data_IF_154061152603
#
_entry.id   IF_154061152603
#
_cell.length_a   1.000
_cell.length_b   1.000
_cell.length_c   1.000
_cell.angle_alpha   90.00
_cell.angle_beta   90.00
_cell.angle_gamma   90.00
#
_symmetry.space_group_name_H-M   'P 1'
#
loop_
_entity.id
_entity.type
_entity.pdbx_description
1 polymer ?
#
# COMPACT_ATOMS: atom_id res chain seq x y z
N UNK A 1 -49.76 -2.51 58.20
CA UNK A 1 -49.52 -0.79 57.90
C UNK A 1 -49.08 -0.75 56.62
N UNK A 2 -49.71 -0.68 55.45
CA UNK A 2 -50.14 1.04 55.42
C UNK A 2 -48.97 2.05 55.68
N UNK A 3 -49.08 2.97 54.99
CA UNK A 3 -49.72 3.20 53.31
C UNK A 3 -48.66 4.47 52.00
N UNK A 4 -48.51 4.24 51.34
CA UNK A 4 -48.74 5.50 50.76
C UNK A 4 -47.94 6.63 50.43
N UNK A 5 -47.05 6.73 48.80
CA UNK A 5 -46.57 7.55 48.39
C UNK A 5 -46.25 7.81 47.04
N UNK A 6 -47.00 8.06 46.03
CA UNK A 6 -47.53 8.23 44.67
C UNK A 6 -45.85 9.48 44.06
N UNK A 7 -45.45 9.40 42.77
CA UNK A 7 -45.76 9.11 41.58
C UNK A 7 -45.21 10.29 40.55
N UNK A 8 -44.27 10.08 39.79
CA UNK A 8 -44.47 10.32 38.18
C UNK A 8 -43.36 9.97 37.53
N UNK A 9 -43.26 9.41 36.46
CA UNK A 9 -42.85 8.68 35.39
C UNK A 9 -43.25 9.69 34.30
N UNK A 10 -42.11 9.81 32.92
CA UNK A 10 -42.31 10.27 32.29
C UNK A 10 -41.85 9.26 30.95
N UNK A 11 -42.80 8.52 30.29
CA UNK A 11 -42.11 7.29 29.26
C UNK A 11 -42.96 8.55 28.01
N UNK A 12 -42.21 8.76 27.23
CA UNK A 12 -43.00 8.84 26.13
C UNK A 12 -42.53 8.42 24.63
N UNK A 13 -44.15 7.15 24.46
CA UNK A 13 -44.57 6.75 23.45
C UNK A 13 -45.30 7.87 22.56
N UNK A 14 -45.26 8.02 21.49
CA UNK A 14 -45.79 8.14 20.50
C UNK A 14 -45.95 7.78 18.95
N UNK A 15 -47.20 7.30 18.58
CA UNK A 15 -47.47 6.22 17.54
C UNK A 15 -47.65 6.90 16.18
N UNK A 16 -47.41 6.04 14.98
CA UNK A 16 -47.90 6.17 13.56
C UNK A 16 -49.05 7.21 13.53
N UNK A 17 -48.89 7.68 12.73
CA UNK A 17 -50.13 8.12 11.52
C UNK A 17 -49.81 7.76 10.33
N UNK A 18 -50.45 6.65 9.70
CA UNK A 18 -51.22 6.85 8.38
C UNK A 18 -51.93 8.29 7.70
N UNK A 19 -51.39 8.19 6.49
CA UNK A 19 -51.84 8.92 5.45
C UNK A 19 -52.22 8.53 4.43
N UNK A 20 -53.24 7.85 3.89
CA UNK A 20 -53.55 7.62 2.53
C UNK A 20 -54.42 8.47 2.02
N UNK A 21 -54.38 8.79 0.69
CA UNK A 21 -55.31 9.77 -0.34
C UNK A 21 -55.15 9.02 -1.10
N UNK A 22 -56.41 8.16 -1.40
CA UNK A 22 -57.19 7.86 -2.81
C UNK A 22 -57.37 8.81 -3.63
N UNK A 23 -56.91 8.33 -5.25
CA UNK A 23 -57.50 9.26 -6.10
C UNK A 23 -58.74 9.98 -7.51
N UNK A 24 -58.17 10.97 -7.79
CA UNK A 24 -58.80 11.32 -8.83
C UNK A 24 -58.30 10.94 -9.86
N UNK A 25 -59.49 10.49 -11.00
CA UNK A 25 -58.87 10.30 -12.42
C UNK A 25 -59.28 11.48 -13.53
N UNK A 26 -58.55 12.29 -14.57
CA UNK A 26 -59.17 12.00 -15.63
C UNK A 26 -58.18 13.34 -16.90
N UNK A 27 -57.26 12.98 -17.58
CA UNK A 27 -57.12 13.63 -18.94
C UNK A 27 -56.13 13.20 -19.43
N UNK A 28 -56.81 12.37 -20.83
CA UNK A 28 -55.66 12.15 -21.94
C UNK A 28 -54.82 13.23 -22.29
N UNK A 29 -53.69 12.65 -22.66
CA UNK A 29 -52.76 13.20 -23.39
C UNK A 29 -51.15 12.23 -23.86
N UNK A 30 -51.62 11.80 -24.73
CA UNK A 30 -50.47 11.39 -26.06
C UNK A 30 -48.95 11.91 -25.86
N UNK A 31 -48.33 11.30 -24.94
CA UNK A 31 -46.73 12.12 -25.76
C UNK A 31 -45.61 10.67 -25.75
N UNK A 32 -44.98 10.39 -26.59
CA UNK A 32 -44.08 9.60 -27.24
C UNK A 32 -43.21 9.05 -25.86
N UNK A 33 -43.31 7.59 -26.07
CA UNK A 33 -42.09 6.91 -25.31
C UNK A 33 -40.72 7.43 -25.97
N UNK A 34 -40.06 8.02 -25.05
CA UNK A 34 -38.51 8.13 -25.25
C UNK A 34 -38.12 6.62 -24.93
N UNK A 35 -37.99 6.04 -25.67
CA UNK A 35 -36.85 4.85 -25.77
C UNK A 35 -35.70 5.47 -25.15
N UNK A 36 -35.12 5.45 -23.48
CA UNK A 36 -34.34 6.11 -22.57
C UNK A 36 -33.79 5.34 -23.05
N UNK A 37 -31.76 5.54 -23.63
CA UNK A 37 -30.91 4.76 -23.27
C UNK A 37 -30.69 4.74 -22.38
N UNK A 38 -30.82 3.11 -21.93
CA UNK A 38 -29.88 2.66 -20.68
C UNK A 38 -28.69 2.71 -20.84
N UNK A 39 -28.13 3.39 -20.17
CA UNK A 39 -27.14 3.72 -20.33
C UNK A 39 -26.24 2.63 -19.87
N UNK A 40 -25.99 1.32 -20.10
CA UNK A 40 -25.59 0.11 -19.04
C UNK A 40 -24.25 0.77 -18.69
N UNK A 41 -24.97 0.96 -16.98
CA UNK A 41 -23.59 1.65 -16.45
C UNK A 41 -22.62 1.26 -16.31
N UNK A 42 -21.46 1.49 -17.20
CA UNK A 42 -20.35 0.73 -17.09
C UNK A 42 -19.40 -0.01 -15.99
N UNK A 43 -19.21 -1.03 -15.79
CA UNK A 43 -19.07 -1.52 -15.08
C UNK A 43 -17.14 -1.47 -14.85
N UNK A 44 -16.80 -0.89 -13.63
CA UNK A 44 -15.35 -1.05 -13.24
C UNK A 44 -14.55 -1.94 -13.92
N UNK A 45 -13.24 -1.69 -14.28
CA UNK A 45 -12.06 -2.52 -15.01
C UNK A 45 -10.60 -2.14 -14.10
N UNK A 46 -10.95 -1.52 -13.35
CA UNK A 46 -9.49 -1.47 -12.48
C UNK A 46 -9.98 -1.39 -11.12
N UNK A 47 -9.44 -2.05 -10.27
CA UNK A 47 -9.35 -2.63 -8.75
C UNK A 47 -8.54 -1.68 -8.49
N UNK A 48 -8.83 -0.86 -7.59
CA UNK A 48 -7.71 -0.09 -6.56
C UNK A 48 -7.68 -0.32 -4.89
N UNK A 49 -7.04 -1.61 -4.88
CA UNK A 49 -7.41 -1.88 -3.08
C UNK A 49 -6.40 -1.54 -2.26
N UNK A 50 -6.78 -0.51 -1.00
CA UNK A 50 -6.72 0.38 0.05
C UNK A 50 -6.15 -0.57 1.00
N UNK A 51 -5.14 -0.23 1.69
CA UNK A 51 -4.35 -1.56 2.69
C UNK A 51 -3.96 -0.66 3.92
N UNK A 52 -4.47 -0.82 5.23
CA UNK A 52 -3.97 0.06 5.92
C UNK A 52 -3.22 -0.65 6.74
N UNK A 53 -2.53 0.52 7.60
CA UNK A 53 -1.70 0.53 8.57
C UNK A 53 -1.68 -0.82 9.46
N UNK A 54 -0.82 -0.84 10.72
CA UNK A 54 -0.75 -1.43 12.21
C UNK A 54 -1.94 -1.01 12.76
N UNK A 55 -2.88 -1.80 13.84
CA UNK A 55 -4.04 -1.16 14.59
C UNK A 55 -5.04 -0.26 13.63
N UNK A 56 -5.30 -0.27 12.54
CA UNK A 56 -5.81 0.82 11.44
C UNK A 56 -7.34 -0.35 10.93
N UNK A 57 -8.09 0.70 10.19
CA UNK A 57 -9.05 -0.14 9.77
C UNK A 57 -9.67 0.69 8.78
N UNK A 58 -10.49 0.05 8.07
CA UNK A 58 -10.76 0.60 6.22
C UNK A 58 -11.48 2.48 6.39
N UNK A 59 -11.97 2.38 8.21
CA UNK A 59 -11.78 4.00 7.87
C UNK A 59 -11.22 4.86 7.88
N UNK A 60 -9.72 4.26 7.82
CA UNK A 60 -9.06 5.46 8.27
C UNK A 60 -8.61 6.06 6.66
N UNK A 61 -9.03 5.10 6.00
CA UNK A 61 -9.46 5.77 4.45
C UNK A 61 -10.50 6.59 3.95
N UNK A 62 -11.78 6.84 4.78
CA UNK A 62 -12.63 7.63 4.30
C UNK A 62 -12.43 9.13 3.49
N UNK A 63 -11.54 9.65 3.80
CA UNK A 63 -11.20 10.92 3.01
C UNK A 63 -10.46 10.56 1.91
N UNK A 64 -9.23 9.87 1.89
CA UNK A 64 -8.52 9.39 0.56
C UNK A 64 -9.54 9.00 -0.36
N UNK A 65 -10.52 7.67 0.17
CA UNK A 65 -11.37 6.95 -0.43
C UNK A 65 -12.10 8.05 -1.51
N UNK A 66 -12.59 8.84 -0.57
CA UNK A 66 -13.96 10.30 -0.90
C UNK A 66 -13.18 11.18 -2.37
N UNK A 67 -11.40 10.78 -1.60
CA UNK A 67 -10.99 12.40 -2.47
C UNK A 67 -10.48 11.12 -4.05
N UNK A 68 -10.63 10.01 -3.85
CA UNK A 68 -9.96 8.89 -4.90
C UNK A 68 -11.29 9.16 -5.74
N UNK A 69 -12.54 8.67 -5.55
CA UNK A 69 -14.05 8.58 -6.07
C UNK A 69 -13.98 9.67 -6.98
N UNK A 70 -13.84 11.14 -6.26
CA UNK A 70 -13.88 12.37 -6.68
C UNK A 70 -12.97 12.45 -8.14
N UNK A 71 -11.94 12.19 -7.90
CA UNK A 71 -10.51 11.72 -9.20
C UNK A 71 -10.12 10.94 -10.15
N UNK A 72 -10.05 10.03 -9.89
CA UNK A 72 -10.12 8.85 -10.83
C UNK A 72 -11.12 8.47 -11.72
N UNK A 73 -12.35 8.40 -11.28
CA UNK A 73 -13.64 8.42 -11.98
C UNK A 73 -14.31 7.24 -11.78
N UNK A 74 -15.36 6.85 -12.52
CA UNK A 74 -16.45 5.56 -12.34
C UNK A 74 -15.44 4.01 -13.06
N UNK A 75 -14.43 4.09 -13.66
CA UNK A 75 -13.51 3.16 -13.96
C UNK A 75 -13.09 2.32 -13.06
N UNK A 76 -12.81 2.61 -11.73
CA UNK A 76 -12.29 1.79 -10.44
C UNK A 76 -13.21 1.63 -9.81
N UNK A 77 -13.27 0.16 -9.39
CA UNK A 77 -13.52 -0.23 -8.30
C UNK A 77 -12.48 0.21 -6.64
N UNK A 78 -12.73 1.21 -5.84
CA UNK A 78 -12.30 1.17 -4.96
C UNK A 78 -12.64 0.31 -3.74
N UNK A 79 -11.65 -0.30 -3.50
CA UNK A 79 -11.75 -1.46 -2.19
C UNK A 79 -10.48 -1.10 -1.22
N UNK A 80 -11.44 -0.82 0.09
CA UNK A 80 -10.66 -0.61 1.26
C UNK A 80 -10.62 -2.23 1.59
N UNK A 81 -9.28 -2.90 2.09
CA UNK A 81 -9.16 -4.01 2.71
C UNK A 81 -9.75 -3.99 4.12
N UNK A 82 -10.62 -5.13 4.24
CA UNK A 82 -10.87 -5.34 6.22
C UNK A 82 -10.12 -6.29 6.60
N UNK A 83 -9.42 -7.40 6.09
CA UNK A 83 -9.37 -8.17 6.27
C UNK A 83 -8.11 -8.71 7.61
N UNK A 84 -6.92 -7.42 8.02
CA UNK A 84 -6.13 -7.37 8.77
C UNK A 84 -6.65 -6.00 9.56
N UNK A 85 -7.86 -5.61 10.45
CA UNK A 85 -8.81 -4.79 11.19
C UNK A 85 -8.01 -4.94 12.21
N UNK A 86 -7.61 -4.26 13.49
CA UNK A 86 -6.94 -3.97 14.35
C UNK A 86 -5.84 -4.55 14.49
N UNK A 87 -6.19 -5.69 16.10
CA UNK A 87 -5.32 -6.67 16.13
C UNK A 87 -5.08 -7.77 15.04
N UNK A 88 -5.69 -7.70 14.38
CA UNK A 88 -5.14 -8.49 13.26
C UNK A 88 -3.70 -8.83 12.52
N UNK A 89 -3.24 -7.33 12.84
CA UNK A 89 -2.08 -6.60 12.08
C UNK A 89 -0.93 -7.53 13.02
N UNK A 90 -0.98 -7.86 13.94
CA UNK A 90 -0.13 -8.87 14.79
C UNK A 90 0.31 -9.74 14.13
N UNK A 91 -0.33 -10.68 13.46
CA UNK A 91 0.11 -11.80 13.75
C UNK A 91 0.82 -12.44 12.22
N UNK A 92 1.63 -11.42 12.10
CA UNK A 92 3.31 -11.45 10.86
C UNK A 92 2.51 -10.70 9.55
N UNK A 93 3.70 -10.45 9.16
CA UNK A 93 3.50 -9.65 7.85
C UNK A 93 2.82 -10.79 6.92
N UNK A 94 3.63 -11.70 6.92
CA UNK A 94 3.66 -12.84 5.92
C UNK A 94 2.05 -13.50 6.21
N UNK A 95 1.50 -13.45 7.45
CA UNK A 95 0.28 -14.08 8.08
C UNK A 95 -0.87 -13.44 7.31
N UNK A 96 -0.70 -11.96 7.39
CA UNK A 96 -1.43 -10.32 7.08
C UNK A 96 -1.27 -11.10 5.51
N UNK A 97 -0.44 -10.86 5.02
CA UNK A 97 -0.60 -10.87 3.43
C UNK A 97 -1.18 -11.72 2.49
N UNK A 98 -1.14 -13.04 3.41
CA UNK A 98 -1.84 -14.45 2.59
C UNK A 98 -3.28 -13.84 2.78
N UNK A 99 -3.81 -13.41 3.86
CA UNK A 99 -5.30 -12.58 4.27
C UNK A 99 -5.35 -11.81 3.22
N UNK A 100 -4.57 -10.81 2.90
CA UNK A 100 -5.19 -9.76 1.96
C UNK A 100 -5.11 -10.63 0.35
N UNK A 101 -4.01 -11.50 0.36
CA UNK A 101 -4.31 -12.11 -1.34
C UNK A 101 -5.70 -12.67 -1.39
N UNK A 102 -6.04 -13.51 -0.03
CA UNK A 102 -7.20 -14.43 -0.83
C UNK A 102 -8.38 -13.31 -0.38
N UNK A 103 -8.46 -12.24 0.44
CA UNK A 103 -9.28 -11.31 0.20
C UNK A 103 -9.59 -10.78 -1.28
N UNK A 104 -8.41 -10.22 -1.94
CA UNK A 104 -8.18 -9.68 -3.18
C UNK A 104 -8.86 -10.54 -4.54
N UNK A 105 -8.44 -11.94 -4.34
CA UNK A 105 -9.04 -13.11 -5.19
C UNK A 105 -10.19 -13.38 -5.04
N UNK A 106 -11.04 -13.13 -3.80
CA UNK A 106 -12.45 -12.92 -3.73
C UNK A 106 -13.18 -11.58 -4.77
N UNK A 107 -12.68 -10.32 -3.90
CA UNK A 107 -12.68 -9.57 -4.94
C UNK A 107 -12.61 -9.36 -6.39
N UNK A 108 -11.96 -9.98 -6.84
CA UNK A 108 -11.32 -10.25 -8.64
C UNK A 108 -12.77 -11.59 -8.83
N UNK A 109 -12.69 -12.78 -8.25
CA UNK A 109 -13.68 -13.53 -8.69
C UNK A 109 -14.93 -12.93 -8.45
N UNK A 110 -15.43 -12.40 -8.11
CA UNK A 110 -16.87 -11.63 -7.75
C UNK A 110 -16.78 -10.68 -8.87
N UNK A 111 -16.25 -10.11 -9.19
CA UNK A 111 -16.11 -8.73 -10.21
C UNK A 111 -15.44 -9.39 -11.22
N UNK A 112 -15.86 -10.15 -12.09
CA UNK A 112 -15.57 -10.38 -13.57
C UNK A 112 -15.37 -9.29 -14.55
N UNK A 113 -15.60 -8.10 -14.31
CA UNK A 113 -15.11 -6.90 -15.36
C UNK A 113 -13.80 -6.74 -15.15
N UNK A 114 -13.56 -6.81 -14.01
CA UNK A 114 -11.92 -6.11 -13.80
C UNK A 114 -10.82 -6.61 -14.52
N UNK A 115 -10.16 -6.11 -15.50
CA UNK A 115 -8.79 -6.40 -16.10
C UNK A 115 -7.52 -5.80 -15.39
N UNK A 116 -8.07 -4.59 -14.64
CA UNK A 116 -6.02 -3.85 -14.24
C UNK A 116 -6.48 -4.30 -12.70
N UNK A 117 -5.29 -3.98 -11.79
CA UNK A 117 -5.18 -4.28 -10.35
C UNK A 117 -3.95 -2.89 -9.85
N UNK A 118 -4.39 -1.94 -9.17
CA UNK A 118 -3.93 -1.14 -8.15
C UNK A 118 -3.75 -1.37 -6.94
N UNK A 119 -2.40 -1.24 -5.89
CA UNK A 119 -2.53 -1.75 -4.64
C UNK A 119 -1.97 0.38 -4.15
N UNK A 120 -2.93 0.74 -3.14
CA UNK A 120 -2.54 1.92 -2.16
C UNK A 120 -2.49 1.24 -0.79
N UNK A 121 -1.12 1.65 -0.41
CA UNK A 121 -1.42 0.96 0.99
C UNK A 121 -0.15 2.22 2.22
N UNK A 122 -0.63 2.18 3.67
CA UNK A 122 -0.27 2.94 4.23
C UNK A 122 0.76 2.10 5.28
N UNK A 123 1.81 2.69 5.51
CA UNK A 123 2.52 2.48 6.73
C UNK A 123 2.63 0.34 6.54
N UNK A 124 2.66 -0.45 8.06
CA UNK A 124 2.76 -1.76 8.26
C UNK A 124 1.97 -2.32 6.89
N UNK A 125 0.94 -1.83 6.30
CA UNK A 125 -0.03 -2.05 5.10
C UNK A 125 0.54 -2.80 4.08
N UNK A 126 1.83 -1.44 3.68
CA UNK A 126 2.82 -1.46 2.35
C UNK A 126 3.39 -2.86 2.70
N UNK A 127 3.50 -3.63 3.76
CA UNK A 127 4.63 -5.17 3.83
C UNK A 127 3.41 -5.48 3.80
N UNK A 128 2.01 -5.80 4.40
CA UNK A 128 1.48 -6.71 3.21
C UNK A 128 0.79 -7.11 2.48
N UNK A 129 0.69 -5.36 1.47
CA UNK A 129 0.27 -5.65 0.32
C UNK A 129 1.87 -6.41 -0.88
N UNK A 130 3.21 -6.04 -0.52
CA UNK A 130 4.61 -6.25 -0.66
C UNK A 130 4.32 -8.12 -0.44
N UNK A 131 4.11 -8.59 0.47
CA UNK A 131 3.41 -10.16 0.71
C UNK A 131 2.74 -10.14 -0.28
N UNK A 132 1.58 -10.23 -0.02
CA UNK A 132 0.46 -10.42 -0.84
C UNK A 132 0.63 -10.60 -2.58
N UNK A 133 1.24 -9.14 -3.13
CA UNK A 133 1.33 -9.36 -4.53
C UNK A 133 1.98 -10.53 -4.98
N UNK A 134 3.63 -10.76 -3.76
CA UNK A 134 4.26 -12.01 -4.11
C UNK A 134 3.12 -13.45 -4.38
N UNK A 135 2.73 -13.51 -3.33
CA UNK A 135 0.99 -14.59 -3.45
C UNK A 135 0.42 -14.62 -4.61
N UNK A 136 -0.29 -13.60 -4.94
CA UNK A 136 -1.16 -13.07 -6.02
C UNK A 136 -0.27 -12.98 -7.38
N UNK A 137 0.39 -14.00 -7.60
CA UNK A 137 1.86 -13.16 -8.79
C UNK A 137 1.81 -14.69 -9.47
N UNK A 138 1.27 -14.55 -11.30
CA UNK A 138 1.51 -15.73 -12.11
C UNK A 138 2.21 -15.42 -12.61
N UNK A 139 3.18 -16.26 -13.09
CA UNK A 139 4.28 -15.73 -14.95
C UNK A 139 3.72 -16.23 -15.84
N UNK A 140 3.55 -15.69 -16.46
CA UNK A 140 3.50 -15.71 -18.00
C UNK A 140 4.30 -16.46 -18.57
N UNK A 141 3.75 -17.81 -18.43
CA UNK A 141 4.63 -19.56 -19.23
C UNK A 141 4.71 -19.63 -20.81
N UNK A 142 3.95 -18.41 -21.55
CA UNK A 142 3.40 -18.80 -22.53
C UNK A 142 4.81 -17.82 -23.57
N UNK A 143 5.20 -19.00 -24.10
CA UNK A 143 6.47 -19.16 -24.90
C UNK A 143 7.75 -19.45 -24.62
N UNK A 144 8.27 -20.96 -24.84
CA UNK A 144 9.68 -21.70 -24.89
C UNK A 144 9.04 -22.91 -25.52
N UNK A 145 8.01 -23.13 -26.48
CA UNK A 145 7.89 -23.78 -26.94
C UNK A 145 7.50 -24.40 -28.10
N UNK A 146 8.47 -23.24 -29.30
CA UNK A 146 8.60 -23.50 -31.12
C UNK A 146 9.74 -22.57 -31.28
N UNK A 147 10.38 -22.86 -31.94
CA UNK A 147 10.49 -24.02 -32.97
C UNK A 147 12.34 -23.67 -32.86
N UNK A 148 13.07 -24.86 -33.50
CA UNK A 148 14.73 -25.08 -33.81
C UNK A 148 14.24 -24.22 -34.89
N UNK A 149 15.68 -23.56 -35.02
CA UNK A 149 16.95 -23.64 -36.10
C UNK A 149 16.15 -22.41 -36.99
N UNK A 150 17.12 -21.37 -36.73
CA UNK A 150 18.25 -21.05 -37.95
C UNK A 150 19.29 -19.93 -37.51
N UNK A 151 20.37 -20.27 -37.91
CA UNK A 151 21.55 -19.28 -38.08
C UNK A 151 22.09 -18.29 -39.23
N UNK A 152 21.85 -17.03 -38.85
CA UNK A 152 22.15 -15.73 -39.43
C UNK A 152 21.88 -14.53 -39.04
N UNK A 153 22.87 -14.04 -39.25
CA UNK A 153 23.45 -12.65 -39.10
C UNK A 153 22.43 -11.19 -39.60
N UNK A 154 22.04 -10.74 -37.68
CA UNK A 154 22.46 -9.30 -38.25
C UNK A 154 22.09 -8.78 -36.66
N UNK A 155 23.16 -8.12 -35.82
CA UNK A 155 22.80 -7.23 -34.58
C UNK A 155 22.20 -5.91 -34.60
N UNK A 156 20.90 -5.95 -34.54
CA UNK A 156 19.87 -4.92 -34.61
C UNK A 156 19.77 -5.14 -33.40
N UNK A 157 20.56 -3.69 -32.62
CA UNK A 157 20.13 -3.30 -31.50
C UNK A 157 18.91 -3.23 -31.09
N UNK A 158 17.63 -4.23 -31.53
CA UNK A 158 16.09 -3.14 -30.79
C UNK A 158 16.46 -3.44 -29.63
N UNK A 159 15.55 -2.46 -28.84
CA UNK A 159 14.94 -2.19 -27.57
C UNK A 159 13.87 -3.55 -27.20
N UNK A 160 14.73 -4.54 -26.63
CA UNK A 160 13.82 -5.58 -26.20
C UNK A 160 13.42 -5.25 -24.65
N UNK A 161 12.31 -4.14 -24.88
CA UNK A 161 11.64 -4.12 -23.90
C UNK A 161 10.45 -5.67 -23.68
N UNK A 162 11.31 -6.98 -22.87
CA UNK A 162 10.82 -7.74 -22.80
C UNK A 162 9.15 -7.85 -22.34
N UNK A 163 8.38 -8.24 -23.24
CA UNK A 163 6.93 -7.56 -23.14
C UNK A 163 6.45 -9.52 -22.65
N UNK A 164 6.82 -9.63 -21.69
CA UNK A 164 6.53 -11.10 -21.12
C UNK A 164 6.08 -10.87 -19.17
N UNK A 165 5.12 -10.02 -19.13
CA UNK A 165 4.28 -8.94 -17.98
C UNK A 165 3.64 -10.26 -17.31
N UNK A 166 4.09 -11.23 -16.05
CA UNK A 166 3.54 -11.87 -15.02
C UNK A 166 2.23 -10.99 -14.69
N UNK A 167 1.45 -11.55 -14.31
CA UNK A 167 0.04 -11.16 -13.45
C UNK A 167 -0.16 -11.19 -12.12
N UNK A 168 -0.67 -10.33 -11.79
CA UNK A 168 -1.17 -10.36 -10.12
C UNK A 168 -2.99 -10.61 -9.97
N UNK A 169 -2.81 -11.55 -9.32
CA UNK A 169 -4.68 -12.07 -9.42
C UNK A 169 -5.08 -12.60 -10.74
N UNK A 170 -4.16 -12.61 -11.92
CA UNK A 170 -5.05 -12.87 -13.32
C UNK A 170 -5.42 -11.77 -14.14
N UNK A 171 -5.19 -10.21 -13.40
CA UNK A 171 -5.28 -8.56 -13.55
C UNK A 171 -3.92 -8.18 -13.92
N UNK A 172 -4.17 -7.25 -15.07
CA UNK A 172 -2.90 -6.43 -15.65
C UNK A 172 -2.39 -5.46 -13.79
N UNK A 173 -0.97 -5.67 -13.51
CA UNK A 173 -0.73 -5.01 -12.50
C UNK A 173 -0.27 -3.15 -12.79
N UNK A 174 -1.21 -2.59 -12.59
CA UNK A 174 -0.68 -0.95 -12.77
C UNK A 174 0.03 -0.51 -11.94
N UNK A 175 -0.16 0.38 -10.76
CA UNK A 175 0.15 0.81 -9.69
C UNK A 175 0.57 0.07 -8.24
N UNK A 176 2.15 0.29 -7.85
CA UNK A 176 2.09 -0.25 -6.62
C UNK A 176 2.89 1.23 -5.68
N UNK A 177 2.01 1.50 -4.77
CA UNK A 177 1.99 2.82 -4.43
C UNK A 177 2.04 2.64 -2.43
N UNK A 178 2.70 2.76 -1.63
CA UNK A 178 3.14 3.35 -0.85
C UNK A 178 3.55 4.76 -0.09
N UNK A 179 2.62 4.48 1.20
CA UNK A 179 2.79 5.77 1.60
C UNK A 179 3.58 5.38 3.32
N UNK A 180 4.75 6.19 3.95
CA UNK A 180 5.56 6.31 4.53
C UNK A 180 5.65 4.54 5.49
N UNK A 181 5.41 3.42 4.66
CA UNK A 181 5.49 2.23 4.64
C UNK A 181 7.11 1.67 5.03
N UNK A 182 7.42 0.78 6.05
CA UNK A 182 8.84 0.90 6.49
C UNK A 182 9.60 -0.31 5.60
N UNK A 183 9.55 -0.14 4.31
CA UNK A 183 10.28 -1.25 3.37
C UNK A 183 11.48 -1.70 3.67
N UNK A 184 12.38 -1.04 4.75
CA UNK A 184 13.17 -1.81 5.07
C UNK A 184 13.70 -2.23 6.55
N UNK A 185 12.63 -2.18 7.21
CA UNK A 185 12.09 -2.41 8.66
C UNK A 185 12.16 -1.22 9.58
N UNK A 186 11.90 -1.34 10.85
CA UNK A 186 12.57 -0.02 11.49
C UNK A 186 13.95 -0.72 12.90
N UNK A 187 14.20 0.32 13.23
CA UNK A 187 15.56 0.52 13.83
C UNK A 187 15.07 0.83 14.99
N UNK A 188 14.77 0.29 16.40
CA UNK A 188 14.91 0.94 17.56
C UNK A 188 15.90 1.74 18.33
N UNK A 189 15.29 2.77 18.47
CA UNK A 189 15.90 3.69 19.52
C UNK A 189 16.10 3.32 21.08
N UNK A 190 17.91 2.40 21.14
CA UNK A 190 18.44 2.63 22.64
C UNK A 190 17.66 2.67 24.16
N UNK A 191 17.06 2.10 24.30
CA UNK A 191 16.05 2.43 25.85
C UNK A 191 16.03 0.91 26.31
N UNK A 192 15.52 -0.31 25.47
CA UNK A 192 15.32 -1.73 26.35
C UNK A 192 15.54 -2.92 25.95
N UNK A 193 16.92 -3.88 26.40
CA UNK A 193 16.86 -4.87 25.61
C UNK A 193 15.75 -6.16 25.59
N UNK A 194 14.34 -5.61 25.99
CA UNK A 194 13.41 -6.37 26.09
C UNK A 194 11.71 -6.21 25.21
N UNK A 195 11.81 -4.91 24.79
CA UNK A 195 11.19 -4.00 23.93
C UNK A 195 11.22 -3.30 22.93
N UNK A 196 12.27 -3.91 22.30
CA UNK A 196 12.88 -3.85 21.07
C UNK A 196 13.01 -1.94 20.48
N UNK A 197 12.82 -0.99 21.63
CA UNK A 197 12.98 0.61 21.53
C UNK A 197 12.43 1.17 20.47
N UNK A 198 11.01 1.38 20.51
CA UNK A 198 10.13 1.46 19.13
C UNK A 198 8.68 2.65 20.22
N UNK A 199 8.92 3.78 20.26
CA UNK A 199 8.20 3.87 20.53
C UNK A 199 6.67 3.62 20.72
N UNK A 200 6.05 3.53 19.70
CA UNK A 200 5.06 2.64 18.86
C UNK A 200 4.58 1.72 19.74
N UNK A 201 5.40 0.81 19.72
CA UNK A 201 5.32 -0.37 20.54
C UNK A 201 5.15 -0.38 21.89
N UNK A 202 6.31 0.96 22.56
CA UNK A 202 5.61 1.08 24.07
C UNK A 202 4.87 1.66 25.04
N UNK A 203 4.35 2.63 23.67
CA UNK A 203 2.68 3.50 24.09
C UNK A 203 1.92 2.48 23.88
N UNK A 204 1.68 0.98 23.79
CA UNK A 204 0.69 -0.24 23.88
C UNK A 204 0.87 -0.83 24.86
N UNK A 205 -0.14 -0.35 25.60
CA UNK A 205 -0.12 -0.64 27.29
C UNK A 205 0.74 -2.05 27.32
N UNK A 206 1.12 -2.28 28.38
CA UNK A 206 1.79 -3.84 29.14
C UNK A 206 1.00 -5.32 28.68
N UNK A 207 -0.68 -4.94 28.46
CA UNK A 207 -1.62 -6.13 28.23
C UNK A 207 -1.30 -6.67 26.76
N UNK A 208 -0.73 -5.53 25.83
CA UNK A 208 -0.79 -5.64 23.99
C UNK A 208 0.62 -6.23 23.72
N UNK A 209 1.41 -5.79 24.98
CA UNK A 209 3.13 -6.35 24.50
C UNK A 209 3.32 -7.27 23.83
N UNK A 210 2.85 -8.52 24.51
CA UNK A 210 3.30 -9.20 23.87
C UNK A 210 3.06 -9.92 22.26
N UNK A 211 1.88 -9.36 22.29
CA UNK A 211 0.94 -9.35 21.07
C UNK A 211 2.08 -8.46 19.56
N UNK A 212 2.47 -7.41 20.43
CA UNK A 212 2.94 -6.26 19.75
C UNK A 212 4.37 -6.64 19.53
N UNK A 213 5.05 -7.05 20.37
CA UNK A 213 6.53 -8.25 20.60
C UNK A 213 6.48 -9.63 19.23
N UNK A 214 4.81 -9.53 19.41
CA UNK A 214 4.91 -10.96 18.20
C UNK A 214 5.73 -10.75 16.64
N UNK A 215 4.88 -11.89 15.92
CA UNK A 215 5.46 -12.23 14.98
C UNK A 215 5.79 -10.96 13.69
N UNK A 216 5.04 -9.52 13.88
CA UNK A 216 4.90 -8.93 13.04
C UNK A 216 6.07 -7.61 13.25
N UNK A 217 6.17 -7.76 15.03
CA UNK A 217 6.90 -7.01 15.36
C UNK A 217 8.49 -7.25 14.98
N UNK A 218 8.72 -8.76 15.64
CA UNK A 218 9.80 -9.19 15.09
C UNK A 218 10.49 -9.50 13.71
N UNK A 219 9.59 -9.55 12.46
CA UNK A 219 9.87 -9.46 11.44
C UNK A 219 10.05 -7.60 11.44
N UNK A 220 9.41 -6.54 11.63
CA UNK A 220 9.85 -5.22 11.27
C UNK A 220 11.38 -4.87 11.97
N UNK A 221 11.62 -6.31 13.24
CA UNK A 221 13.21 -5.79 13.84
C UNK A 221 14.49 -6.85 12.62
N UNK A 222 13.68 -7.10 12.00
CA UNK A 222 14.44 -8.40 11.46
C UNK A 222 14.88 -9.23 12.53
N UNK A 223 14.51 -9.51 13.51
CA UNK A 223 15.05 -10.47 14.40
C UNK A 223 14.12 -12.15 14.16
N UNK A 224 12.74 -12.04 13.22
CA UNK A 224 12.54 -13.10 12.61
C UNK A 224 13.26 -14.37 12.05
N UNK A 225 12.98 -15.85 12.93
CA UNK A 225 13.68 -16.86 12.05
C UNK A 225 15.31 -17.36 13.09
N UNK A 226 15.67 -18.53 12.65
CA UNK A 226 17.17 -18.83 12.96
C UNK A 226 17.89 -17.71 12.62
N UNK A 227 19.23 -17.78 13.23
CA UNK A 227 20.38 -16.69 12.65
C UNK A 227 20.82 -17.59 11.22
N UNK A 228 20.71 -18.61 10.99
CA UNK A 228 21.38 -18.93 9.43
C UNK A 228 19.79 -19.12 8.48
N UNK A 229 18.85 -18.13 8.59
CA UNK A 229 17.64 -18.04 7.66
C UNK A 229 17.46 -16.48 7.86
N UNK A 230 17.44 -16.16 6.50
CA UNK A 230 16.97 -14.95 6.29
C UNK A 230 15.92 -14.14 6.94
N UNK A 231 15.98 -12.92 7.73
CA UNK A 231 14.14 -12.44 7.71
C UNK A 231 13.36 -12.15 6.96
N UNK A 232 11.99 -12.11 7.22
CA UNK A 232 11.32 -12.22 6.16
C UNK A 232 10.84 -10.88 5.35
N UNK A 233 11.94 -9.75 5.60
CA UNK A 233 11.50 -8.32 4.77
C UNK A 233 13.01 -8.61 3.96
N UNK A 234 14.07 -9.59 4.25
CA UNK A 234 15.46 -9.44 3.45
C UNK A 234 14.48 -10.74 2.35
N UNK A 235 13.63 -11.49 2.97
CA UNK A 235 13.44 -12.82 1.65
C UNK A 235 12.20 -11.80 0.73
N UNK A 236 11.40 -10.75 0.78
CA UNK A 236 10.44 -9.94 0.19
C UNK A 236 11.30 -9.22 -0.64
N UNK A 237 12.27 -8.99 -0.82
CA UNK A 237 13.94 -8.55 -1.46
C UNK A 237 14.64 -9.11 -2.67
N UNK A 238 13.90 -10.35 -2.64
CA UNK A 238 14.35 -11.08 -3.64
C UNK A 238 13.38 -12.13 -4.36
N UNK A 239 13.30 -12.61 -5.20
CA UNK A 239 12.49 -14.16 -5.57
C UNK A 239 13.20 -15.49 -4.83
N UNK A 240 12.74 -15.78 -4.05
CA UNK A 240 12.86 -17.16 -2.75
C UNK A 240 11.73 -18.32 -3.05
N UNK A 241 12.12 -19.14 -2.01
CA UNK A 241 11.31 -20.28 -2.24
C UNK A 241 9.78 -20.06 -1.94
N UNK A 242 9.69 -18.99 -0.84
CA UNK A 242 8.44 -18.87 -0.45
C UNK A 242 7.65 -17.58 -1.10
N UNK A 243 7.99 -17.17 -2.63
CA UNK A 243 7.59 -16.66 -2.86
C UNK A 243 8.79 -15.71 -4.53
N UNK A 244 7.80 -15.39 -5.00
CA UNK A 244 8.76 -14.32 -6.16
C UNK A 244 8.29 -13.18 -6.10
N UNK A 245 8.79 -12.46 -5.20
CA UNK A 245 8.24 -11.32 -4.55
C UNK A 245 8.99 -10.23 -5.54
N UNK A 246 10.20 -9.84 -6.22
CA UNK A 246 10.75 -8.61 -6.87
C UNK A 246 9.86 -9.28 -8.35
N UNK A 247 9.88 -10.46 -9.07
CA UNK A 247 9.23 -10.58 -10.19
C UNK A 247 7.94 -9.96 -10.14
N UNK A 248 7.55 -10.20 -8.85
CA UNK A 248 5.68 -9.86 -9.22
C UNK A 248 5.81 -8.30 -8.72
N UNK A 249 6.54 -7.33 -7.82
CA UNK A 249 6.91 -6.45 -7.80
C UNK A 249 7.19 -5.40 -8.96
N UNK A 250 7.90 -6.49 -9.83
CA UNK A 250 8.70 -5.93 -11.22
C UNK A 250 7.35 -5.57 -12.68
N UNK A 251 5.64 -6.37 -12.28
CA UNK A 251 5.07 -6.44 -13.30
C UNK A 251 4.19 -5.59 -13.29
N UNK A 252 4.28 -4.70 -11.89
CA UNK A 252 3.28 -3.28 -11.90
C UNK A 252 4.29 -2.56 -12.46
N UNK A 253 3.50 -1.43 -13.48
CA UNK A 253 3.89 -0.18 -14.92
C UNK A 253 4.49 0.25 -13.69
N UNK A 254 3.68 0.73 -12.92
CA UNK A 254 4.41 2.01 -11.98
C UNK A 254 4.61 1.66 -10.35
N UNK A 255 5.84 1.86 -10.08
CA UNK A 255 6.15 1.63 -7.96
C UNK A 255 6.18 3.17 -7.87
N UNK A 256 5.65 3.47 -6.61
CA UNK A 256 5.68 4.66 -5.96
C UNK A 256 5.79 4.43 -4.65
N UNK A 257 7.31 5.14 -3.94
CA UNK A 257 6.99 5.16 -2.78
C UNK A 257 6.71 7.02 -2.04
N UNK A 258 6.14 7.14 -1.31
CA UNK A 258 5.58 8.46 -0.80
C UNK A 258 6.36 8.51 1.15
N UNK A 259 7.34 8.95 1.10
CA UNK A 259 8.23 9.35 2.40
C UNK A 259 8.21 10.65 3.14
N UNK A 260 7.98 10.06 4.78
CA UNK A 260 7.88 11.49 5.06
C UNK A 260 9.49 12.01 5.16
N UNK A 261 9.85 13.12 5.04
CA UNK A 261 11.30 13.37 5.31
C UNK A 261 11.49 13.99 6.60
N UNK A 262 10.64 14.08 7.76
CA UNK A 262 10.75 14.87 8.90
C UNK A 262 9.07 14.76 9.51
N UNK A 263 9.64 14.43 11.17
CA UNK A 263 8.77 14.35 12.28
C UNK A 263 7.35 12.98 11.81
N UNK A 264 8.22 12.09 10.99
CA UNK A 264 7.77 11.17 11.24
C UNK A 264 8.09 10.01 12.16
N UNK A 265 7.56 9.75 13.49
CA UNK A 265 8.66 9.07 14.44
C UNK A 265 8.19 7.67 14.48
N UNK A 266 7.30 7.13 13.57
CA UNK A 266 6.90 5.63 13.32
C UNK A 266 8.08 5.12 12.03
N UNK A 267 7.99 5.58 10.92
CA UNK A 267 8.75 5.22 10.17
C UNK A 267 9.40 6.23 9.39
N UNK A 268 11.04 5.93 9.60
CA UNK A 268 11.95 7.00 8.74
C UNK A 268 12.21 7.27 7.83
N UNK A 269 12.44 8.46 7.01
CA UNK A 269 12.25 8.59 5.92
C UNK A 269 13.34 7.99 5.17
N UNK A 270 14.15 7.19 5.41
CA UNK A 270 15.42 5.95 4.65
C UNK A 270 14.72 4.43 4.28
N UNK A 271 13.85 3.96 5.15
CA UNK A 271 13.01 3.32 5.29
C UNK A 271 11.57 2.91 4.24
N UNK A 272 11.11 4.13 4.29
CA UNK A 272 9.82 4.91 3.82
C UNK A 272 10.48 5.01 2.24
N UNK A 273 11.66 5.26 1.96
CA UNK A 273 12.34 6.10 0.68
C UNK A 273 12.85 5.11 -0.17
N UNK A 274 13.19 3.70 0.31
CA UNK A 274 14.07 2.88 -0.02
C UNK A 274 15.59 3.45 -0.98
N UNK A 275 16.13 4.30 0.66
CA UNK A 275 17.44 4.95 0.55
C UNK A 275 18.46 4.76 1.47
N UNK A 276 19.64 5.03 1.35
CA UNK A 276 20.66 5.11 2.00
C UNK A 276 21.00 6.52 2.49
N UNK A 277 21.55 6.43 3.75
CA UNK A 277 21.67 7.94 4.70
C UNK A 277 22.29 8.63 3.60
N UNK A 278 23.43 8.24 2.93
CA UNK A 278 24.05 9.39 2.00
C UNK A 278 23.32 9.89 0.67
N UNK A 279 22.15 9.39 0.90
CA UNK A 279 21.42 9.43 -0.45
C UNK A 279 20.15 10.25 -0.41
N UNK A 280 19.96 10.70 1.19
CA UNK A 280 19.23 11.81 1.60
C UNK A 280 19.84 13.13 1.56
N UNK A 281 18.88 13.74 0.93
CA UNK A 281 19.20 15.41 0.56
C UNK A 281 18.77 16.39 1.59
N UNK A 282 19.34 17.30 1.57
CA UNK A 282 18.43 18.38 2.56
C UNK A 282 17.37 18.75 1.91
N UNK A 283 15.89 18.66 3.25
CA UNK A 283 14.79 18.51 2.22
C UNK A 283 14.84 19.81 2.08
N UNK A 284 13.84 20.20 0.21
CA UNK A 284 13.52 21.00 0.12
C UNK A 284 12.22 21.89 1.17
N UNK A 285 12.36 23.11 1.06
CA UNK A 285 11.19 23.69 1.57
C UNK A 285 10.47 24.23 0.76
N UNK A 286 10.47 24.46 -0.33
CA UNK A 286 9.33 24.67 -1.11
C UNK A 286 8.59 23.65 -1.50
N UNK A 287 7.40 23.73 -1.78
CA UNK A 287 6.61 22.62 -2.38
C UNK A 287 6.46 22.14 -3.74
N UNK A 288 5.63 21.36 -4.46
CA UNK A 288 5.58 20.93 -6.06
C UNK A 288 4.55 22.18 -6.12
N UNK A 289 4.67 22.69 -7.70
CA UNK A 289 3.63 23.35 -7.82
C UNK A 289 2.01 22.64 -7.38
N UNK A 290 1.25 23.18 -7.15
CA UNK A 290 0.25 22.52 -6.76
C UNK A 290 -0.14 21.40 -5.91
N UNK A 291 0.38 21.09 -4.84
CA UNK A 291 0.61 19.90 -3.75
C UNK A 291 1.72 20.64 -2.74
N UNK A 292 0.75 20.90 -1.72
CA UNK A 292 1.26 21.66 -0.41
C UNK A 292 1.75 20.41 0.50
N UNK A 293 2.88 20.40 0.50
CA UNK A 293 3.53 19.42 1.44
C UNK A 293 4.23 18.26 0.67
N UNK A 294 3.79 18.34 -0.81
CA UNK A 294 5.01 17.61 -1.78
C UNK A 294 6.19 18.47 -2.26
N UNK A 295 7.40 17.90 -1.93
CA UNK A 295 8.48 18.67 -1.40
C UNK A 295 9.35 18.13 -2.67
N UNK A 296 9.75 17.06 -3.24
CA UNK A 296 10.44 16.14 -3.86
C UNK A 296 9.82 15.69 -4.65
N UNK A 297 10.19 15.24 -6.01
CA UNK A 297 9.59 13.66 -6.86
C UNK A 297 10.65 13.43 -7.74
N UNK A 298 11.92 12.48 -7.78
CA UNK A 298 12.72 11.91 -8.58
C UNK A 298 12.08 9.93 -8.87
N UNK A 299 12.57 10.05 -10.43
CA UNK A 299 12.37 8.63 -10.52
C UNK A 299 13.66 8.07 -11.14
N UNK A 300 13.99 7.11 -9.70
CA UNK A 300 15.00 6.30 -10.29
C UNK A 300 15.04 5.04 -10.95
N UNK A 301 15.96 4.88 -12.01
CA UNK A 301 15.76 3.48 -12.85
C UNK A 301 16.30 2.43 -11.60
N UNK A 302 15.76 1.02 -13.12
CA UNK A 302 16.11 0.05 -11.63
C UNK A 302 17.73 -0.14 -11.40
N UNK A 303 18.57 -0.61 -10.69
CA UNK A 303 19.92 -0.37 -10.83
C UNK A 303 20.40 -2.19 -11.01
N UNK A 304 20.69 -2.26 -12.06
CA UNK A 304 21.68 -3.98 -12.41
C UNK A 304 22.51 -4.40 -10.94
N UNK A 305 22.06 -4.99 -10.27
CA UNK A 305 22.43 -5.68 -9.13
C UNK A 305 22.44 -7.49 -9.14
N UNK A 306 23.00 -8.07 -8.70
CA UNK A 306 23.01 -9.11 -8.47
C UNK A 306 21.38 -9.26 -7.27
N UNK A 307 21.07 -10.44 -7.19
CA UNK A 307 19.99 -10.35 -6.32
C UNK A 307 20.96 -10.10 -4.59
N UNK A 308 19.86 -10.41 -3.67
CA UNK A 308 20.27 -9.92 -2.84
C UNK A 308 20.24 -10.98 -1.69
N UNK A 309 22.03 -11.33 -1.16
CA UNK A 309 22.17 -12.49 -0.46
C UNK A 309 22.18 -12.00 0.93
N UNK A 310 22.00 -13.50 1.21
CA UNK A 310 22.07 -13.84 2.99
C UNK A 310 23.68 -14.23 3.48
N UNK A 311 24.51 -13.35 3.03
CA UNK A 311 25.89 -14.07 3.39
C UNK A 311 26.36 -14.52 5.13
N UNK A 312 27.61 -15.46 5.01
CA UNK A 312 27.92 -15.75 6.37
C UNK A 312 27.96 -14.75 7.16
N UNK A 313 28.79 -13.82 6.92
CA UNK A 313 28.51 -12.72 7.81
C UNK A 313 27.30 -12.21 8.33
N UNK A 314 26.30 -11.64 7.30
CA UNK A 314 24.70 -11.90 7.94
C UNK A 314 24.61 -12.42 9.19
N UNK A 315 24.62 -14.08 8.62
CA UNK A 315 24.45 -15.06 9.30
C UNK A 315 25.02 -14.79 10.94
N UNK A 316 26.42 -14.58 11.04
CA UNK A 316 26.93 -14.32 12.39
C UNK A 316 26.41 -13.10 13.12
N UNK A 317 26.08 -12.28 12.26
CA UNK A 317 25.72 -10.85 12.88
C UNK A 317 24.72 -11.15 13.44
N UNK A 318 23.43 -11.73 12.88
CA UNK A 318 23.00 -12.22 13.65
C UNK A 318 22.36 -12.91 14.92
N UNK A 319 23.51 -14.10 14.88
CA UNK A 319 23.90 -14.86 15.78
C UNK A 319 24.24 -13.66 16.91
N UNK A 320 24.90 -13.15 16.58
CA UNK A 320 25.50 -12.13 17.58
C UNK A 320 24.74 -11.24 18.57
N UNK A 321 23.98 -10.35 17.56
CA UNK A 321 22.82 -10.05 17.82
C UNK A 321 21.50 -10.41 18.89
N UNK A 322 21.40 -11.48 18.83
CA UNK A 322 19.97 -12.70 19.07
C UNK A 322 20.81 -13.51 20.30
N UNK A 323 22.37 -13.44 20.40
CA UNK A 323 23.00 -14.04 21.97
C UNK A 323 23.24 -13.21 22.50
N UNK A 324 23.92 -12.14 22.71
CA UNK A 324 24.45 -10.90 23.35
C UNK A 324 24.32 -9.48 22.53
N UNK A 325 22.63 -9.29 22.51
CA UNK A 325 22.40 -8.01 22.29
C UNK A 325 23.01 -6.78 23.10
N UNK A 326 24.05 -6.03 22.00
CA UNK A 326 24.87 -4.68 21.83
C UNK A 326 24.12 -4.02 21.02
N UNK A 327 24.07 -2.86 21.06
CA UNK A 327 24.47 -1.60 20.63
C UNK A 327 25.05 -1.86 18.98
N UNK A 328 26.25 -2.33 19.46
CA UNK A 328 26.95 -2.38 18.37
C UNK A 328 26.60 -3.73 17.27
N UNK A 329 26.44 -5.04 17.78
CA UNK A 329 26.21 -6.09 17.20
C UNK A 329 24.83 -5.92 16.54
N UNK A 330 23.90 -5.20 17.25
CA UNK A 330 22.28 -5.11 16.76
C UNK A 330 22.63 -3.79 14.90
N UNK A 331 23.34 -2.88 15.59
CA UNK A 331 23.49 -1.96 14.57
C UNK A 331 24.50 -2.18 13.34
N UNK A 332 25.54 -3.12 13.26
CA UNK A 332 26.06 -3.87 12.34
C UNK A 332 25.01 -5.01 11.55
N UNK A 333 24.28 -5.76 12.55
CA UNK A 333 23.50 -6.78 11.49
C UNK A 333 22.33 -6.23 10.92
N UNK A 334 21.41 -4.78 11.10
CA UNK A 334 20.61 -3.82 10.59
C UNK A 334 21.78 -3.33 9.47
N UNK A 335 22.62 -2.92 9.32
CA UNK A 335 23.26 -2.19 8.20
C UNK A 335 23.64 -2.92 7.39
N UNK A 336 23.96 -4.56 7.56
CA UNK A 336 23.91 -5.50 6.55
C UNK A 336 22.63 -5.43 5.88
N UNK A 337 21.47 -5.90 6.44
CA UNK A 337 20.48 -6.82 6.27
C UNK A 337 19.53 -4.97 5.58
N UNK A 338 19.61 -3.91 5.50
CA UNK A 338 19.44 -2.65 4.94
C UNK A 338 20.27 -2.58 3.92
N UNK A 339 21.52 -2.81 3.86
CA UNK A 339 22.26 -2.65 2.21
C UNK A 339 21.37 -3.83 1.81
N UNK A 340 21.71 -4.79 1.89
CA UNK A 340 20.87 -6.08 1.35
C UNK A 340 19.41 -5.92 0.68
N UNK A 341 18.41 -5.48 1.26
CA UNK A 341 17.03 -4.80 1.08
C UNK A 341 17.16 -3.90 -0.22
N UNK A 342 17.84 -3.12 0.24
CA UNK A 342 18.30 -1.82 -0.53
C UNK A 342 18.59 -2.42 -2.09
N UNK A 343 19.42 -3.34 -2.52
CA UNK A 343 19.75 -4.33 -3.05
C UNK A 343 18.72 -4.76 -4.29
N UNK A 344 18.20 -5.73 -3.47
CA UNK A 344 17.06 -6.19 -3.87
C UNK A 344 16.31 -5.93 -4.46
N UNK A 345 15.62 -4.01 -3.78
CA UNK A 345 14.31 -3.43 -3.90
C UNK A 345 14.58 -2.73 -4.82
N UNK A 346 15.89 -2.07 -5.20
CA UNK A 346 16.20 -1.09 -6.44
C UNK A 346 16.70 -1.61 -7.13
N UNK A 347 16.80 -2.93 -7.62
CA UNK A 347 16.45 -3.93 -8.81
C UNK A 347 15.47 -3.82 -9.87
N UNK A 348 14.60 -2.53 -9.31
CA UNK A 348 13.66 -2.30 -9.77
C UNK A 348 13.49 -0.79 -9.79
N UNK A 349 12.73 -0.33 -10.78
CA UNK A 349 12.67 1.61 -10.99
C UNK A 349 11.56 1.90 -10.33
N UNK A 350 11.91 2.95 -9.16
CA UNK A 350 10.53 3.45 -8.65
C UNK A 350 10.42 4.87 -8.37
N UNK A 351 9.84 5.18 -8.64
CA UNK A 351 9.06 6.60 -8.24
C UNK A 351 9.27 7.29 -6.93
N UNK A 352 10.20 8.18 -6.48
CA UNK A 352 10.32 8.37 -5.27
C UNK A 352 10.33 9.89 -4.69
N UNK A 353 8.39 9.85 -3.87
CA UNK A 353 8.07 11.20 -3.61
C UNK A 353 8.28 11.58 -2.25
N UNK A 354 8.76 12.70 -1.76
CA UNK A 354 9.25 13.10 -0.72
C UNK A 354 8.26 13.98 -0.12
N UNK A 355 7.79 14.25 1.03
CA UNK A 355 6.57 14.89 1.73
C UNK A 355 7.32 15.27 3.19
N UNK A 356 6.76 16.67 3.15
CA UNK A 356 7.41 17.62 4.27
C UNK A 356 5.92 18.27 5.19
N UNK A 357 5.68 18.04 6.16
CA UNK A 357 4.64 18.71 7.14
C UNK A 357 5.10 20.14 7.64
N UNK A 358 6.63 20.42 7.66
CA UNK A 358 7.15 21.43 7.86
C UNK A 358 6.36 22.75 8.11
N UNK A 359 5.45 22.98 7.44
CA UNK A 359 4.74 24.39 7.15
C UNK A 359 3.36 24.25 7.83
N UNK A 360 2.63 22.73 8.51
CA UNK A 360 1.51 22.65 9.15
C UNK A 360 1.56 22.71 10.37
N UNK A 361 0.51 22.70 10.78
CA UNK A 361 0.29 23.48 12.49
C UNK A 361 0.57 22.30 13.32
N UNK A 362 0.43 21.31 12.86
CA UNK A 362 0.27 19.98 14.14
C UNK A 362 1.60 18.93 13.16
N UNK A 363 2.99 19.39 12.48
CA UNK A 363 4.07 18.19 11.87
C UNK A 363 3.99 16.95 12.68
N UNK A 364 4.20 16.97 13.29
CA UNK A 364 4.29 15.72 14.55
C UNK A 364 3.42 14.54 14.01
N UNK A 365 2.21 14.89 13.26
CA UNK A 365 1.36 13.58 12.96
C UNK A 365 1.69 13.65 11.63
N UNK A 366 2.58 14.08 10.86
CA UNK A 366 2.93 13.32 10.15
C UNK A 366 2.82 12.19 9.27
N UNK A 367 2.72 10.99 10.10
CA UNK A 367 2.26 9.51 9.81
C UNK A 367 1.30 9.66 9.47
N UNK A 368 -0.18 9.96 10.38
CA UNK A 368 -1.06 10.23 9.49
C UNK A 368 -1.68 11.29 9.04
N UNK A 369 -0.91 12.10 8.49
CA UNK A 369 -1.14 13.12 7.80
C UNK A 369 -1.25 13.28 6.37
N UNK A 370 0.01 12.11 6.07
CA UNK A 370 0.25 11.50 4.33
C UNK A 370 -0.93 10.93 4.07
N UNK A 371 -1.98 10.38 4.62
CA UNK A 371 -2.97 9.98 4.22
C UNK A 371 -4.76 10.48 5.00
N UNK A 372 -4.23 11.17 5.32
CA UNK A 372 -5.73 12.49 6.17
C UNK A 372 -6.66 11.33 6.90
N UNK A 373 -5.88 10.31 7.96
CA UNK A 373 -6.40 9.51 8.80
C UNK A 373 -7.92 10.25 9.52
N UNK A 374 -7.98 11.50 10.18
CA UNK A 374 -9.08 11.90 10.13
C UNK A 374 -8.96 13.29 10.00
N UNK A 375 -9.92 14.01 9.49
CA UNK A 375 -9.95 15.15 8.50
C UNK A 375 -9.58 16.45 9.50
N UNK A 376 -9.85 16.31 10.70
CA UNK A 376 -10.13 17.61 11.83
C UNK A 376 -8.81 17.55 11.95
N UNK A 377 -7.91 16.61 12.26
CA UNK A 377 -6.52 16.69 12.50
C UNK A 377 -5.54 16.78 11.23
N UNK A 378 -6.02 16.13 10.51
CA UNK A 378 -4.72 15.67 9.35
C UNK A 378 -5.15 16.38 8.11
N UNK A 379 -6.14 17.46 7.39
CA UNK A 379 -5.88 18.01 7.04
C UNK A 379 -4.92 18.16 6.05
N UNK A 380 -3.82 18.69 6.79
CA UNK A 380 -2.37 19.36 6.23
C UNK A 380 -2.26 17.92 4.85
N UNK A 381 -2.62 16.79 4.90
CA UNK A 381 -2.52 15.41 4.04
C UNK A 381 -2.68 16.19 3.33
N UNK A 382 -4.16 16.84 2.75
CA UNK A 382 -4.90 16.96 1.29
C UNK A 382 -4.01 17.60 -0.23
N UNK A 383 -3.34 17.92 0.04
CA UNK A 383 -2.15 18.07 -0.97
C UNK A 383 -1.50 16.72 -1.73
N UNK A 384 -1.13 15.65 -0.22
CA UNK A 384 -0.73 14.45 -0.66
C UNK A 384 -1.46 13.23 -1.18
N UNK A 385 -2.88 13.47 -0.69
CA UNK A 385 -3.80 12.72 -1.14
C UNK A 385 -3.98 13.22 -2.41
N UNK A 386 -4.33 14.51 -3.00
CA UNK A 386 -4.34 14.84 -4.52
C UNK A 386 -3.44 14.37 -5.14
N UNK A 387 -2.11 14.53 -4.69
CA UNK A 387 -1.07 14.40 -5.82
C UNK A 387 -1.05 13.04 -5.76
N UNK A 388 -1.24 11.80 -4.91
CA UNK A 388 -1.51 10.60 -5.11
C UNK A 388 -2.75 10.28 -6.64
N UNK A 389 -3.78 10.69 -5.95
CA UNK A 389 -4.88 10.33 -7.30
C UNK A 389 -4.95 10.80 -8.31
N UNK A 390 -4.26 12.18 -8.16
CA UNK A 390 -4.05 12.77 -9.71
C UNK A 390 -2.71 11.57 -10.66
N UNK A 391 -1.85 11.21 -9.54
CA UNK A 391 -0.62 10.44 -10.26
C UNK A 391 -1.33 8.76 -10.65
N UNK A 392 -2.49 8.19 -9.72
CA UNK A 392 -3.37 7.47 -10.30
C UNK A 392 -3.93 7.24 -12.02
N UNK A 393 -4.34 8.50 -12.01
CA UNK A 393 -5.22 9.07 -12.58
C UNK A 393 -4.63 9.33 -13.73
N UNK A 394 -3.07 9.96 -13.89
CA UNK A 394 -2.03 9.96 -15.32
C UNK A 394 -1.98 8.86 -15.95
N UNK A 395 -1.34 7.79 -14.94
CA UNK A 395 -1.16 6.80 -15.51
C UNK A 395 -2.05 5.87 -16.00
N UNK A 396 -3.39 5.88 -15.47
CA UNK A 396 -4.59 5.06 -16.20
C UNK A 396 -4.87 5.79 -17.93
N UNK A 397 -4.82 7.34 -17.63
CA UNK A 397 -4.93 7.83 -19.35
C UNK A 397 -3.91 7.44 -20.07
N UNK A 398 -2.39 7.05 -19.95
CA UNK A 398 -1.51 6.65 -20.29
C UNK A 398 -1.47 5.31 -20.88
N UNK A 399 -2.56 4.91 -20.77
CA UNK A 399 -2.88 3.24 -20.93
C UNK A 399 -4.10 3.11 -22.19
N UNK A 400 -5.11 4.41 -21.92
CA UNK A 400 -6.28 4.89 -22.77
C UNK A 400 -5.47 4.57 -24.36
N UNK A 401 -6.33 3.42 -25.01
CA UNK A 401 -5.33 3.63 -26.63
C UNK A 401 -5.69 4.94 -27.52
N UNK A 402 -4.71 5.27 -27.69
CA UNK A 402 -4.61 6.47 -28.75
C UNK A 402 -5.88 6.25 -29.69
N UNK A 403 -7.01 7.70 -29.74
CA UNK A 403 -8.04 7.26 -30.65
C UNK A 403 -7.28 8.16 -31.95
N UNK A 404 -6.75 7.50 -32.22
CA UNK A 404 -6.20 8.46 -33.71
C UNK A 404 -7.82 8.57 -34.38
N UNK A 405 -8.45 9.81 -34.41
CA UNK A 405 -9.35 9.97 -34.98
C UNK A 405 -8.83 10.28 -36.88
N UNK A 406 -8.64 9.08 -37.63
CA UNK A 406 -8.51 9.21 -38.84
C UNK A 406 -9.45 10.27 -39.19
N UNK A 407 -8.85 11.33 -39.57
CA UNK A 407 -9.97 12.58 -40.87
C UNK A 407 -9.60 11.81 -42.25
N UNK A 408 -10.62 11.49 -42.44
CA UNK A 408 -11.04 11.39 -43.84
C UNK A 408 -10.92 12.54 -44.73
N UNK A 409 -10.04 12.88 -45.65
CA UNK A 409 -10.02 13.43 -46.38
C UNK A 409 -10.35 12.61 -47.26
#
# INVERSE_FOLDING_TARGET
MAEHGQSMGVKNIWKRKSLRAEAMSTSQGNHASSRGNVSMEAKPDHLLVLVHGILASPSDWIYFEAELKRRVGKNFLIYASSCNTYTKTFTGIDGSGKRLADEVSHVVKKTGSLKKISFLAHSLGGLFARYAVGVLYTPNLNFDQSDDIDISSSISFKNSCSTNKGLIAGLEAINFITLATPHLGVRGKKQLPFLLGVPFLEKLAAPIAPIITGRTGSQLFLTDGKPNRPPLLLRMASDCEDGKFISALGVFKCRVVYANVSYDHLVGWRTSSIRREKELSKPSRRSLDGYKHVVDMEYCPPVLSEAPHFPPEAAKAKEAAQNEPSIKNTVEYHEIMEEEMIHGLQRLGWRKVDVSFHSSIWPFFAHNNIHVKNELFHNAGAGVVAHVADTIKQQEKQQAPSIFIAASL
#
